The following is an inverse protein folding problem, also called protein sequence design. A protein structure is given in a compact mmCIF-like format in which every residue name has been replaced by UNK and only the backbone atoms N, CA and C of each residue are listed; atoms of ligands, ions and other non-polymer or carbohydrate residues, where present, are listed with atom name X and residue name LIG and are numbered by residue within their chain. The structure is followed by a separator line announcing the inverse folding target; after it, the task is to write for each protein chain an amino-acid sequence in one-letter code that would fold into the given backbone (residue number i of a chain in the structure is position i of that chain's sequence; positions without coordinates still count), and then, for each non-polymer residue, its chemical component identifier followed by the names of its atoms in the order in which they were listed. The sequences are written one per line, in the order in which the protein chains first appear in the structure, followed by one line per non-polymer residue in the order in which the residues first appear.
data_IF_408937380747
#
_entry.id   IF_408937380747
#
_cell.length_a   1.000
_cell.length_b   1.000
_cell.length_c   1.000
_cell.angle_alpha   90.00
_cell.angle_beta   90.00
_cell.angle_gamma   90.00
#
_symmetry.space_group_name_H-M   'P 1'
#
loop_
_entity.id
_entity.type
_entity.pdbx_description
1 polymer ?
#
# COMPACT_ATOMS: atom_id res chain seq x y z
N UNK A 1 -55.18 27.26 43.77
CA UNK A 1 -55.08 25.93 43.45
C UNK A 1 -55.66 26.43 41.42
N UNK A 2 -55.63 24.98 40.98
CA UNK A 2 -55.20 24.47 39.69
C UNK A 2 -55.79 25.53 38.71
N UNK A 3 -55.78 25.44 37.36
CA UNK A 3 -55.32 24.73 36.54
C UNK A 3 -54.47 25.34 34.97
N UNK A 4 -54.12 24.35 34.70
CA UNK A 4 -53.54 23.93 33.24
C UNK A 4 -53.50 25.06 31.86
N UNK A 5 -52.58 25.31 31.26
CA UNK A 5 -52.27 25.39 29.77
C UNK A 5 -53.31 24.59 28.91
N UNK A 6 -53.48 24.81 27.44
CA UNK A 6 -52.43 24.67 26.25
C UNK A 6 -52.22 25.63 25.17
N UNK A 7 -51.09 25.51 24.62
CA UNK A 7 -51.30 25.97 23.53
C UNK A 7 -50.18 25.92 22.55
N UNK A 8 -50.10 25.83 20.67
CA UNK A 8 -50.72 24.66 19.89
C UNK A 8 -49.19 24.62 19.29
N UNK A 9 -49.02 23.01 18.50
CA UNK A 9 -47.76 22.31 18.36
C UNK A 9 -47.86 22.63 17.03
N UNK A 10 -46.28 23.43 16.41
CA UNK A 10 -46.02 23.23 15.00
C UNK A 10 -45.31 22.09 14.93
N UNK A 11 -45.50 21.44 13.91
CA UNK A 11 -44.66 20.35 13.23
C UNK A 11 -44.12 20.55 11.70
N UNK A 12 -42.07 20.09 11.91
CA UNK A 12 -42.71 19.77 10.50
C UNK A 12 -41.68 18.18 10.24
N UNK A 13 -42.30 17.35 9.59
CA UNK A 13 -41.71 16.74 8.42
C UNK A 13 -40.12 15.69 8.71
N UNK A 14 -40.42 14.48 8.87
CA UNK A 14 -39.52 13.62 8.86
C UNK A 14 -39.39 13.42 7.20
N UNK A 15 -37.72 13.12 6.91
CA UNK A 15 -37.70 11.61 7.12
C UNK A 15 -36.03 11.85 7.01
N UNK A 16 -35.35 10.82 7.74
CA UNK A 16 -33.99 10.35 8.08
C UNK A 16 -34.24 8.69 7.72
N UNK A 17 -34.08 8.63 6.53
CA UNK A 17 -33.83 7.19 5.82
C UNK A 17 -33.29 7.09 4.78
N UNK A 18 -32.53 6.16 5.24
CA UNK A 18 -31.42 5.40 4.29
C UNK A 18 -29.59 6.08 4.10
N UNK A 19 -29.27 5.47 5.19
CA UNK A 19 -27.52 4.67 4.86
C UNK A 19 -27.44 3.76 5.78
N UNK A 20 -28.33 2.73 5.50
CA UNK A 20 -28.14 1.07 5.83
C UNK A 20 -27.81 0.19 5.10
N UNK A 21 -26.90 0.77 3.82
CA UNK A 21 -26.76 -0.51 2.90
C UNK A 21 -25.67 -0.69 2.55
N UNK A 22 -24.49 -0.54 3.78
CA UNK A 22 -23.04 -0.98 3.03
C UNK A 22 -22.82 -1.61 3.95
N UNK A 23 -23.32 -2.72 4.67
CA UNK A 23 -23.20 -3.50 6.04
C UNK A 23 -23.66 -4.89 5.70
N UNK A 24 -23.25 -5.46 4.34
CA UNK A 24 -23.62 -6.25 3.61
C UNK A 24 -22.83 -7.20 2.71
N UNK A 25 -21.65 -7.34 3.64
CA UNK A 25 -20.63 -8.97 3.64
C UNK A 25 -19.76 -8.86 4.76
N UNK A 26 -20.16 -9.12 5.98
CA UNK A 26 -19.46 -9.44 7.07
C UNK A 26 -19.61 -11.06 7.60
N UNK A 27 -19.11 -12.22 6.23
CA UNK A 27 -19.29 -13.61 7.02
C UNK A 27 -17.81 -12.95 8.29
N UNK A 28 -18.36 -13.28 9.55
CA UNK A 28 -17.08 -12.89 10.83
C UNK A 28 -15.80 -12.09 10.46
N UNK A 29 -15.34 -11.65 9.98
CA UNK A 29 -13.93 -10.78 10.12
C UNK A 29 -13.81 -10.92 11.50
N UNK A 30 -12.94 -11.72 12.39
CA UNK A 30 -12.60 -10.76 13.64
C UNK A 30 -11.32 -9.52 13.32
N UNK A 31 -11.87 -8.67 13.56
CA UNK A 31 -10.77 -7.18 13.46
C UNK A 31 -10.81 -7.00 14.83
N UNK A 32 -8.91 -6.83 14.64
CA UNK A 32 -8.00 -6.05 15.63
C UNK A 32 -7.66 -4.39 15.54
N UNK A 33 -8.23 -3.67 15.86
CA UNK A 33 -7.94 -1.99 15.54
C UNK A 33 -6.83 -1.54 16.58
N UNK A 34 -5.63 -1.02 15.99
CA UNK A 34 -4.63 -0.28 16.90
C UNK A 34 -4.87 0.94 16.53
N UNK A 35 -4.87 2.41 17.49
CA UNK A 35 -4.70 3.46 16.79
C UNK A 35 -2.89 3.78 17.12
N UNK A 36 -2.35 4.66 15.79
CA UNK A 36 -1.27 4.48 15.64
C UNK A 36 -1.14 6.36 15.64
N UNK A 37 0.09 6.56 15.67
CA UNK A 37 0.31 7.86 15.96
C UNK A 37 0.11 8.77 14.51
N UNK A 38 -0.49 10.17 14.83
CA UNK A 38 -0.67 10.69 13.11
C UNK A 38 -2.13 10.73 12.82
N UNK A 39 -3.08 9.85 13.49
CA UNK A 39 -3.95 9.65 13.04
C UNK A 39 -4.66 8.82 12.74
N UNK A 40 -3.55 7.57 11.79
CA UNK A 40 -3.06 6.22 11.49
C UNK A 40 -3.70 5.28 12.32
N UNK A 41 -4.39 3.65 12.03
CA UNK A 41 -5.03 2.98 12.19
C UNK A 41 -4.43 1.45 11.30
N UNK A 42 -3.76 0.94 12.14
CA UNK A 42 -3.66 -0.36 11.85
C UNK A 42 -4.17 -1.08 12.46
N UNK A 43 -5.10 -2.25 11.35
CA UNK A 43 -6.24 -3.33 11.45
C UNK A 43 -5.51 -4.43 10.78
N UNK A 44 -5.70 -5.62 11.99
CA UNK A 44 -5.50 -7.55 11.84
C UNK A 44 -6.73 -7.92 11.49
N UNK A 45 -7.43 -8.07 10.13
CA UNK A 45 -8.41 -8.20 9.92
C UNK A 45 -7.87 -9.94 9.29
N UNK A 46 -8.70 -11.16 10.30
CA UNK A 46 -9.30 -12.22 9.97
C UNK A 46 -10.35 -12.64 8.91
N UNK A 47 -9.62 -13.22 7.63
CA UNK A 47 -11.10 -13.26 7.01
C UNK A 47 -10.80 -14.80 6.46
N UNK A 48 -11.69 -15.63 7.05
CA UNK A 48 -11.80 -16.68 6.53
C UNK A 48 -10.16 -17.89 7.01
N UNK A 49 -9.32 -18.53 6.36
CA UNK A 49 -7.75 -18.97 6.40
C UNK A 49 -6.73 -18.05 6.50
N UNK A 50 -7.19 -16.91 5.83
CA UNK A 50 -6.22 -15.82 5.95
C UNK A 50 -5.90 -14.48 6.59
N UNK A 51 -4.62 -14.27 7.33
CA UNK A 51 -4.64 -12.79 8.03
C UNK A 51 -4.15 -11.85 7.32
N UNK A 52 -4.84 -10.48 7.56
CA UNK A 52 -4.30 -9.33 6.82
C UNK A 52 -3.93 -8.41 7.70
N UNK A 53 -2.92 -7.76 7.65
CA UNK A 53 -2.77 -6.69 8.34
C UNK A 53 -2.64 -5.56 6.99
N UNK A 54 -3.56 -4.92 7.60
CA UNK A 54 -3.68 -3.23 7.20
C UNK A 54 -2.95 -2.31 7.91
N UNK A 55 -2.49 -0.99 7.29
CA UNK A 55 -2.47 0.35 8.23
C UNK A 55 -3.06 1.44 7.04
N UNK A 56 -4.00 1.87 7.47
CA UNK A 56 -4.61 3.46 7.13
C UNK A 56 -4.41 4.18 7.62
N UNK A 57 -4.05 5.41 6.78
CA UNK A 57 -3.68 6.91 6.70
C UNK A 57 -5.04 7.64 7.66
N UNK A 58 -4.54 9.02 8.27
CA UNK A 58 -6.05 9.32 8.76
C UNK A 58 -7.09 9.95 7.98
N UNK A 59 -7.03 9.88 6.84
CA UNK A 59 -7.97 10.16 5.21
C UNK A 59 -8.72 8.86 5.55
N UNK A 60 -8.26 7.82 5.57
CA UNK A 60 -8.79 6.50 5.65
C UNK A 60 -7.92 5.43 4.43
N UNK A 61 -6.83 6.30 3.85
CA UNK A 61 -6.49 6.21 2.77
C UNK A 61 -5.42 4.32 3.25
N UNK A 62 -5.38 3.18 2.66
CA UNK A 62 -5.05 2.41 2.40
C UNK A 62 -3.48 2.50 2.69
N UNK A 63 -2.26 2.58 3.21
CA UNK A 63 -1.38 3.06 2.96
C UNK A 63 0.00 1.68 2.68
N UNK A 64 -0.48 0.68 3.61
CA UNK A 64 0.25 -0.60 3.56
C UNK A 64 -0.63 -2.08 3.90
N UNK A 65 -0.48 -3.01 2.90
CA UNK A 65 -1.33 -3.99 3.20
C UNK A 65 -0.41 -5.63 3.19
N UNK A 66 -0.64 -6.12 4.29
CA UNK A 66 0.25 -7.90 4.04
C UNK A 66 -0.50 -8.68 4.24
N UNK A 67 -1.03 -9.84 3.15
CA UNK A 67 -2.37 -10.56 2.99
C UNK A 67 -1.36 -11.79 3.26
N UNK A 68 -1.38 -12.30 4.21
CA UNK A 68 -0.70 -13.62 4.80
C UNK A 68 -1.75 -14.89 3.72
N UNK A 69 -1.36 -15.10 2.78
CA UNK A 69 -1.92 -16.54 1.86
C UNK A 69 -1.15 -17.82 1.81
N UNK A 70 -2.12 -18.77 1.26
CA UNK A 70 -1.33 -20.18 1.45
C UNK A 70 -0.17 -20.05 1.10
N UNK A 71 0.41 -19.21 -0.21
CA UNK A 71 1.62 -19.79 -0.80
C UNK A 71 2.71 -18.44 -0.28
N UNK A 72 2.45 -17.72 0.76
CA UNK A 72 3.45 -17.23 1.40
C UNK A 72 2.10 -15.18 1.75
N UNK A 73 3.26 -14.84 2.19
CA UNK A 73 2.60 -13.03 2.67
C UNK A 73 2.79 -12.11 0.87
N UNK A 74 2.10 -11.44 0.54
CA UNK A 74 1.71 -10.64 -0.14
C UNK A 74 1.74 -9.36 0.36
N UNK A 75 2.39 -8.60 -0.04
CA UNK A 75 3.32 -7.12 0.09
C UNK A 75 2.04 -6.13 -0.38
N UNK A 76 1.70 -5.35 -0.15
CA UNK A 76 1.11 -4.26 -1.26
C UNK A 76 1.06 -2.87 -0.32
N UNK A 77 1.67 -1.53 -1.00
CA UNK A 77 2.50 -0.69 -0.49
C UNK A 77 1.23 0.38 -1.65
N UNK A 78 0.48 1.46 -1.05
CA UNK A 78 0.02 2.68 -1.67
C UNK A 78 0.03 3.62 -0.71
N UNK A 79 1.77 3.89 -1.20
CA UNK A 79 2.17 5.01 -0.63
C UNK A 79 2.88 5.99 -1.47
N UNK A 80 2.91 7.31 -1.06
CA UNK A 80 3.83 8.85 -1.49
C UNK A 80 5.14 8.41 -1.57
N UNK A 81 6.12 7.10 -0.96
CA UNK A 81 7.08 7.16 -0.85
C UNK A 81 7.16 6.17 -0.11
N UNK A 82 8.28 4.87 -0.73
CA UNK A 82 9.05 4.04 -0.25
C UNK A 82 10.52 4.19 0.20
N UNK A 83 11.12 4.07 1.14
CA UNK A 83 12.89 4.35 1.18
C UNK A 83 12.93 2.87 2.02
N UNK A 84 13.98 2.36 1.49
CA UNK A 84 14.54 1.12 1.87
C UNK A 84 15.90 1.62 2.41
N UNK A 85 16.51 1.29 3.65
CA UNK A 85 17.56 1.32 4.13
C UNK A 85 18.23 0.43 5.14
N UNK A 86 19.15 -0.35 4.83
CA UNK A 86 20.08 -1.48 5.39
C UNK A 86 21.60 -1.07 5.78
N UNK A 87 21.67 -1.40 7.09
CA UNK A 87 23.32 -1.32 7.57
C UNK A 87 24.10 -2.39 6.99
N UNK A 88 23.25 -3.59 6.26
CA UNK A 88 24.06 -4.49 5.93
C UNK A 88 23.57 -4.61 4.13
N UNK A 89 23.36 -5.45 3.95
CA UNK A 89 22.48 -5.83 2.38
C UNK A 89 21.48 -6.18 2.31
N UNK A 90 20.87 -5.31 1.00
CA UNK A 90 19.41 -5.79 0.60
C UNK A 90 19.52 -6.92 -0.22
N UNK A 91 19.66 -8.27 -0.09
CA UNK A 91 19.58 -9.74 -0.76
C UNK A 91 17.72 -9.73 -1.36
N UNK A 92 17.58 -9.97 -2.66
CA UNK A 92 16.29 -9.91 -3.33
C UNK A 92 16.53 -11.43 -4.11
N UNK A 93 16.08 -12.43 -4.15
CA UNK A 93 15.83 -13.81 -4.56
C UNK A 93 14.03 -13.72 -5.10
N UNK A 94 14.05 -14.37 -6.60
CA UNK A 94 12.75 -14.52 -6.69
C UNK A 94 13.00 -14.82 -8.54
N UNK A 95 11.82 -15.59 -8.99
CA UNK A 95 11.65 -16.01 -10.40
C UNK A 95 11.64 -14.86 -11.21
N UNK A 96 10.84 -13.97 -10.83
CA UNK A 96 11.05 -12.54 -11.80
C UNK A 96 11.12 -11.35 -10.88
N UNK A 97 11.96 -10.24 -11.47
CA UNK A 97 12.14 -9.36 -11.14
C UNK A 97 11.66 -8.14 -12.36
N UNK A 98 10.98 -7.25 -11.63
CA UNK A 98 10.51 -6.20 -12.67
C UNK A 98 10.61 -5.07 -11.61
N UNK A 99 11.08 -3.84 -12.38
CA UNK A 99 10.85 -2.64 -11.80
C UNK A 99 10.66 -1.86 -12.98
N UNK A 100 9.88 -1.00 -12.94
CA UNK A 100 8.92 0.33 -13.75
C UNK A 100 8.96 1.48 -12.64
N UNK A 101 9.70 2.48 -13.48
CA UNK A 101 9.90 4.08 -13.08
C UNK A 101 8.67 4.93 -14.01
N UNK A 102 8.13 6.02 -13.47
CA UNK A 102 7.63 6.69 -14.39
C UNK A 102 8.37 7.90 -15.07
N UNK A 103 9.49 8.00 -14.06
CA UNK A 103 10.11 9.54 -14.62
C UNK A 103 11.67 9.09 -14.58
N UNK A 104 12.16 8.63 -13.79
CA UNK A 104 13.81 8.15 -13.14
C UNK A 104 13.66 7.01 -12.59
N UNK A 105 14.66 5.95 -12.86
CA UNK A 105 15.06 4.67 -12.49
C UNK A 105 17.14 5.27 -12.35
N UNK A 106 17.32 5.28 -11.02
CA UNK A 106 18.91 5.58 -11.05
C UNK A 106 19.39 4.71 -10.40
N UNK A 107 20.60 4.02 -10.17
CA UNK A 107 21.63 2.81 -9.96
C UNK A 107 22.78 3.49 -9.56
N UNK A 108 23.03 3.46 -8.71
CA UNK A 108 24.34 3.79 -7.72
C UNK A 108 25.24 3.14 -6.88
N UNK A 109 26.49 3.08 -7.31
CA UNK A 109 27.32 2.36 -6.39
C UNK A 109 28.62 3.15 -5.87
N UNK A 110 29.20 3.46 -4.66
CA UNK A 110 30.71 4.07 -5.15
C UNK A 110 31.36 3.07 -5.24
N UNK A 111 31.64 1.90 -5.06
CA UNK A 111 32.06 0.91 -5.45
C UNK A 111 32.32 0.88 -7.09
N UNK A 112 32.00 -0.95 -7.52
CA UNK A 112 31.75 -1.44 -8.34
C UNK A 112 29.71 -1.94 -8.74
N UNK A 113 29.71 -1.90 -9.85
CA UNK A 113 27.91 -2.18 -10.52
C UNK A 113 28.27 -3.22 -11.53
N UNK A 114 27.97 -4.51 -10.95
CA UNK A 114 28.15 -5.48 -11.88
C UNK A 114 26.41 -5.89 -12.46
N UNK A 115 26.70 -6.23 -13.90
CA UNK A 115 25.12 -6.23 -14.48
C UNK A 115 25.51 -7.50 -14.90
N UNK A 116 24.70 -8.50 -14.81
CA UNK A 116 25.01 -9.97 -15.70
C UNK A 116 24.20 -10.89 -16.02
N UNK A 117 24.00 -11.42 -16.96
CA UNK A 117 22.73 -12.47 -17.50
C UNK A 117 23.69 -13.77 -17.93
N UNK A 118 22.62 -14.95 -17.75
CA UNK A 118 23.10 -15.99 -18.65
C UNK A 118 23.13 -15.91 -20.24
N UNK A 119 22.28 -15.85 -20.27
CA UNK A 119 21.81 -15.46 -22.02
C UNK A 119 22.29 -13.94 -22.80
N UNK A 120 21.03 -13.34 -22.12
CA UNK A 120 21.29 -11.91 -23.09
C UNK A 120 21.21 -10.85 -21.94
N UNK A 121 21.75 -9.55 -22.31
CA UNK A 121 21.46 -8.14 -21.95
C UNK A 121 21.52 -7.37 -22.62
N UNK A 122 19.74 -6.86 -22.89
CA UNK A 122 19.67 -5.72 -23.93
C UNK A 122 19.48 -4.13 -22.98
N UNK A 123 19.74 -3.41 -23.92
CA UNK A 123 19.54 -1.91 -23.42
C UNK A 123 18.84 -1.50 -24.40
N UNK A 124 17.82 -0.88 -24.60
CA UNK A 124 16.65 -0.08 -25.37
C UNK A 124 16.85 1.41 -24.99
N UNK A 125 17.07 2.45 -26.02
CA UNK A 125 16.66 3.53 -25.47
C UNK A 125 15.98 3.98 -26.65
N UNK A 126 15.10 5.28 -26.59
CA UNK A 126 14.49 5.98 -27.70
C UNK A 126 15.67 7.11 -27.97
N UNK A 127 16.45 7.21 -27.34
CA UNK A 127 17.24 8.60 -27.28
C UNK A 127 18.78 7.53 -27.25
N UNK A 128 19.82 8.21 -26.18
CA UNK A 128 20.95 7.91 -26.66
C UNK A 128 21.45 6.80 -25.47
N UNK A 129 22.66 6.15 -25.61
CA UNK A 129 22.87 5.44 -24.63
C UNK A 129 24.23 5.74 -24.87
N UNK A 130 24.63 6.44 -23.69
CA UNK A 130 25.89 7.01 -23.28
C UNK A 130 27.03 5.80 -22.71
N UNK A 131 27.95 5.04 -23.13
CA UNK A 131 29.15 4.28 -22.13
C UNK A 131 30.51 5.29 -22.53
N UNK A 132 30.77 5.91 -20.92
CA UNK A 132 31.77 6.34 -20.60
C UNK A 132 32.69 5.33 -19.96
N UNK A 133 33.68 4.90 -20.12
CA UNK A 133 34.93 4.23 -19.34
C UNK A 133 36.10 4.57 -19.78
N UNK A 134 37.48 4.74 -18.84
CA UNK A 134 38.86 4.23 -18.93
C UNK A 134 39.00 3.39 -20.45
N UNK A 135 38.27 2.15 -20.33
CA UNK A 135 38.33 0.85 -20.91
C UNK A 135 37.08 0.47 -21.62
N UNK A 136 36.35 0.17 -23.12
CA UNK A 136 35.38 -0.24 -22.67
C UNK A 136 35.76 -1.58 -23.93
N UNK A 137 35.47 -2.57 -23.33
CA UNK A 137 35.80 -3.91 -24.17
C UNK A 137 34.31 -4.39 -25.26
N UNK A 138 34.03 -4.01 -26.23
CA UNK A 138 33.16 -5.11 -27.04
C UNK A 138 33.90 -5.77 -27.72
N UNK A 139 33.35 -7.09 -27.66
CA UNK A 139 33.79 -8.00 -28.47
C UNK A 139 31.84 -8.54 -29.58
#
# INVERSE_FOLDING_TARGET
MSVRKPAPRKTPLAPVGASKRAAASAAAAKTRELALAHGRQLALVRTGADDLVEVRGADGALELRIRMTAEGPVLQMESLRLSLKAAGNVDVQCQQFSVQARETLALRSEGGLKISGRDDVQVDASGDVRVTGTLIHLN
#
